data_IF_409018877905
#
_entry.id   IF_409018877905
#
_cell.length_a   1.000
_cell.length_b   1.000
_cell.length_c   1.000
_cell.angle_alpha   90.00
_cell.angle_beta   90.00
_cell.angle_gamma   90.00
#
_symmetry.space_group_name_H-M   'P 1'
#
loop_
_entity.id
_entity.type
_entity.pdbx_description
1 polymer ?
#
# COMPACT_ATOMS: atom_id res chain seq x y z
N UNK A 1 10.72 -20.71 89.43
CA UNK A 1 9.76 -20.71 90.09
C UNK A 1 8.53 -20.57 89.24
N UNK A 2 7.62 -21.61 88.97
CA UNK A 2 6.47 -21.53 88.85
C UNK A 2 5.09 -20.38 89.95
N UNK A 3 4.44 -19.68 89.36
CA UNK A 3 3.71 -19.38 89.99
C UNK A 3 2.61 -17.91 89.66
N UNK A 4 1.75 -17.54 88.92
CA UNK A 4 0.36 -17.37 89.10
C UNK A 4 0.10 -15.74 89.47
N UNK A 5 -0.46 -14.93 88.86
CA UNK A 5 -2.06 -14.76 88.45
C UNK A 5 -2.80 -14.00 87.30
N UNK A 6 -2.79 -13.97 86.69
CA UNK A 6 -4.87 -14.15 86.26
C UNK A 6 -5.18 -12.49 87.09
N UNK A 7 -5.81 -12.26 85.09
CA UNK A 7 -7.26 -11.61 85.38
C UNK A 7 -7.35 -10.56 84.38
N UNK A 8 -7.88 -10.97 83.14
CA UNK A 8 -8.77 -11.08 82.30
C UNK A 8 -9.58 -9.95 82.53
N UNK A 9 -10.58 -8.73 81.64
CA UNK A 9 -11.22 -9.11 80.69
C UNK A 9 -11.07 -8.26 79.10
N UNK A 10 -11.78 -8.63 78.65
CA UNK A 10 -12.84 -7.45 77.41
C UNK A 10 -11.94 -6.22 76.55
N UNK A 11 -11.59 -6.08 75.12
CA UNK A 11 -12.26 -6.07 73.87
C UNK A 11 -13.56 -4.98 74.00
N UNK A 12 -13.02 -3.91 73.41
CA UNK A 12 -13.73 -3.28 72.48
C UNK A 12 -12.87 -2.62 71.42
N UNK A 13 -12.69 -3.02 70.35
CA UNK A 13 -11.95 -2.40 68.89
C UNK A 13 -12.21 -1.14 68.45
N UNK A 14 -11.58 0.06 68.75
CA UNK A 14 -11.54 1.45 68.25
C UNK A 14 -11.69 1.30 66.83
N UNK A 15 -12.35 0.84 65.96
CA UNK A 15 -12.32 1.28 64.67
C UNK A 15 -12.73 2.87 64.34
N UNK A 16 -11.38 3.66 64.32
CA UNK A 16 -11.18 4.79 64.00
C UNK A 16 -10.69 5.19 62.85
N UNK A 17 -11.91 4.88 61.80
CA UNK A 17 -12.17 5.23 60.09
C UNK A 17 -11.32 6.76 60.26
N UNK A 18 -9.66 6.65 59.69
CA UNK A 18 -9.31 7.52 59.51
C UNK A 18 -9.34 7.74 57.94
N UNK A 19 -10.22 8.80 57.36
CA UNK A 19 -10.18 9.37 56.16
C UNK A 19 -8.50 9.37 55.59
N UNK A 20 -7.94 8.51 55.13
CA UNK A 20 -7.11 8.59 53.91
C UNK A 20 -7.43 8.86 52.38
N UNK A 21 -7.28 9.59 52.34
CA UNK A 21 -7.46 10.32 51.01
C UNK A 21 -6.34 9.50 49.99
N UNK A 22 -6.56 8.50 49.60
CA UNK A 22 -5.55 7.72 48.65
C UNK A 22 -5.80 8.87 47.14
N UNK A 23 -5.33 9.91 46.98
CA UNK A 23 -4.87 10.36 45.74
C UNK A 23 -4.83 9.15 44.97
N UNK A 24 -5.62 8.56 44.53
CA UNK A 24 -4.99 7.98 42.83
C UNK A 24 -4.98 9.30 42.15
N UNK A 25 -3.50 8.86 41.83
CA UNK A 25 -3.06 9.42 40.61
C UNK A 25 -4.10 8.96 40.08
N UNK A 26 -4.91 9.41 38.83
CA UNK A 26 -5.39 8.89 38.05
C UNK A 26 -4.54 9.29 36.88
N UNK A 27 -3.49 8.20 36.32
CA UNK A 27 -2.71 7.80 35.66
C UNK A 27 -3.45 8.36 33.83
N UNK A 28 -3.83 9.64 33.35
CA UNK A 28 -4.62 9.65 32.63
C UNK A 28 -4.38 8.23 31.74
N UNK A 29 -5.19 7.40 31.90
CA UNK A 29 -5.58 6.01 30.51
C UNK A 29 -5.16 6.87 29.42
N UNK A 30 -4.40 6.58 28.99
CA UNK A 30 -3.79 7.42 27.44
C UNK A 30 -4.89 7.16 26.41
N UNK A 31 -5.61 7.83 25.89
CA UNK A 31 -6.53 7.37 25.01
C UNK A 31 -5.88 6.91 24.11
N UNK A 32 -5.38 5.49 23.85
CA UNK A 32 -5.04 5.17 22.55
C UNK A 32 -5.78 5.44 21.26
N UNK A 33 -5.54 6.80 20.76
CA UNK A 33 -5.94 6.89 19.40
C UNK A 33 -6.03 6.43 18.67
N UNK A 34 -6.99 5.90 18.45
CA UNK A 34 -7.29 4.35 17.40
C UNK A 34 -6.86 5.20 15.76
N UNK A 35 -6.82 6.48 15.62
CA UNK A 35 -6.50 6.94 14.36
C UNK A 35 -4.57 7.18 13.96
N UNK A 36 -4.61 7.56 15.40
CA UNK A 36 -3.04 7.72 15.04
C UNK A 36 -2.49 9.08 14.62
N UNK A 37 -3.70 10.21 14.16
CA UNK A 37 -3.43 11.12 13.18
C UNK A 37 -2.61 11.98 12.97
N UNK A 38 -1.67 12.32 14.40
CA UNK A 38 -0.78 13.03 14.30
C UNK A 38 0.50 12.33 14.13
N UNK A 39 0.74 11.18 14.09
CA UNK A 39 2.00 10.07 13.24
C UNK A 39 1.72 9.70 12.04
N UNK A 40 0.50 9.86 11.88
CA UNK A 40 0.71 9.86 9.93
C UNK A 40 1.06 11.10 9.72
N UNK A 41 0.64 12.08 9.68
CA UNK A 41 0.86 13.86 10.06
C UNK A 41 2.33 13.59 10.02
N UNK A 42 2.95 13.29 11.11
CA UNK A 42 4.52 13.44 11.33
C UNK A 42 5.50 12.24 10.30
N UNK A 43 4.22 11.36 9.62
CA UNK A 43 5.36 10.68 8.21
C UNK A 43 5.05 11.06 7.31
N UNK A 44 3.70 11.81 7.32
CA UNK A 44 4.20 12.88 5.71
C UNK A 44 4.47 13.67 5.86
N UNK A 45 4.93 14.49 7.00
CA UNK A 45 5.80 15.49 6.81
C UNK A 45 7.26 15.22 6.83
N UNK A 46 7.73 13.69 7.28
CA UNK A 46 9.05 13.46 6.73
C UNK A 46 9.75 13.16 5.57
N UNK A 47 8.50 12.35 5.25
CA UNK A 47 8.65 11.19 4.06
C UNK A 47 7.88 11.67 2.87
N UNK A 48 7.09 12.27 2.91
CA UNK A 48 6.20 12.99 2.09
C UNK A 48 6.28 14.01 1.29
N UNK A 49 6.25 13.55 -0.27
CA UNK A 49 6.33 14.47 -1.24
C UNK A 49 5.53 15.43 -1.04
N UNK A 50 5.58 16.62 -0.93
CA UNK A 50 4.61 17.95 -0.93
C UNK A 50 4.59 18.78 -1.73
N UNK A 51 3.44 18.28 -2.61
CA UNK A 51 3.15 19.06 -3.89
C UNK A 51 2.52 20.78 -3.42
N UNK A 52 1.81 21.07 -2.26
CA UNK A 52 1.71 22.37 -2.14
C UNK A 52 1.87 22.95 -0.60
N UNK A 53 2.74 23.27 -0.84
CA UNK A 53 3.54 23.57 0.99
C UNK A 53 2.70 24.63 1.65
N UNK A 54 1.93 25.31 1.26
CA UNK A 54 1.49 26.15 1.53
C UNK A 54 -0.05 26.07 1.97
N UNK A 55 -0.73 25.15 1.06
CA UNK A 55 -1.87 24.52 1.57
C UNK A 55 -1.64 23.33 2.47
N UNK A 56 -0.60 22.47 2.31
CA UNK A 56 -0.19 21.39 3.81
C UNK A 56 0.10 22.63 5.28
N UNK A 57 0.95 23.21 4.90
CA UNK A 57 0.88 24.40 6.24
C UNK A 57 -0.44 24.85 6.73
N UNK A 58 -1.14 25.31 6.07
CA UNK A 58 -2.35 26.04 6.73
C UNK A 58 -2.96 24.30 7.72
N UNK A 59 -3.50 23.07 6.41
CA UNK A 59 -3.51 22.06 7.71
C UNK A 59 -2.80 21.25 9.00
N UNK A 60 -1.66 21.62 8.80
CA UNK A 60 -0.97 21.66 9.85
C UNK A 60 -1.37 22.68 10.89
N UNK A 61 -1.52 23.66 10.56
CA UNK A 61 -1.97 24.53 11.64
C UNK A 61 -3.25 24.39 12.06
N UNK A 62 -4.53 24.34 11.25
CA UNK A 62 -5.97 24.50 11.53
C UNK A 62 -5.80 22.75 12.32
N UNK A 63 -5.33 21.89 12.12
CA UNK A 63 -5.55 20.73 12.97
C UNK A 63 -4.42 20.27 14.24
N UNK A 64 -3.68 21.14 14.68
CA UNK A 64 -2.55 20.98 15.69
C UNK A 64 -1.96 20.32 15.33
N UNK A 65 -1.16 19.88 14.12
CA UNK A 65 -0.04 18.61 13.93
C UNK A 65 -1.12 17.61 13.15
N UNK A 66 -2.23 17.59 13.47
CA UNK A 66 -3.01 16.56 13.20
C UNK A 66 -3.48 15.87 14.53
N UNK A 67 -3.72 16.58 16.40
CA UNK A 67 -4.08 16.23 16.90
C UNK A 67 -5.67 16.57 17.37
N UNK A 68 -6.06 17.61 16.47
CA UNK A 68 -7.39 17.95 16.40
C UNK A 68 -8.31 16.92 14.97
N UNK A 69 -7.42 16.18 14.23
CA UNK A 69 -8.24 15.27 13.60
C UNK A 69 -9.10 13.97 14.39
N UNK A 70 -9.80 14.05 13.99
CA UNK A 70 -11.01 12.77 14.71
C UNK A 70 -11.44 11.45 14.28
N UNK A 71 -11.57 11.92 13.04
CA UNK A 71 -11.89 10.96 11.61
C UNK A 71 -11.18 10.53 10.30
N UNK A 72 -11.04 9.21 10.15
CA UNK A 72 -10.50 8.79 8.89
C UNK A 72 -10.80 9.69 7.75
N UNK A 73 -12.00 10.32 7.31
CA UNK A 73 -12.22 10.93 6.55
C UNK A 73 -11.93 12.41 6.56
N UNK A 74 -11.25 12.99 7.84
CA UNK A 74 -10.55 14.23 7.85
C UNK A 74 -9.34 14.07 7.56
N UNK A 75 -8.47 12.54 8.11
CA UNK A 75 -6.96 12.48 8.03
C UNK A 75 -6.69 11.95 6.80
N UNK A 76 -7.85 11.18 5.79
CA UNK A 76 -7.53 11.43 4.30
C UNK A 76 -7.40 12.60 3.74
N UNK A 77 -8.29 13.12 3.91
CA UNK A 77 -8.42 14.81 3.09
C UNK A 77 -7.46 15.37 3.51
N UNK A 78 -7.18 15.79 4.77
CA UNK A 78 -5.85 16.34 5.35
C UNK A 78 -4.37 15.80 4.19
N UNK A 79 -4.32 14.65 4.36
CA UNK A 79 -2.76 13.64 3.52
C UNK A 79 -3.33 14.06 2.01
N UNK A 80 -4.32 14.36 1.84
CA UNK A 80 -4.69 14.37 0.39
C UNK A 80 -4.15 15.95 -0.41
N UNK A 81 -4.23 16.43 0.51
CA UNK A 81 -3.72 18.31 0.05
C UNK A 81 -2.10 18.35 0.21
N UNK A 82 -1.23 17.40 1.29
CA UNK A 82 -0.22 16.93 0.84
C UNK A 82 0.01 16.82 -0.73
N UNK A 83 -0.44 15.69 -0.98
CA UNK A 83 -0.52 14.87 -2.30
C UNK A 83 -1.69 14.41 -2.87
N UNK A 84 -1.70 14.75 -3.89
CA UNK A 84 -3.49 14.10 -4.10
C UNK A 84 -3.50 12.68 -4.39
N UNK A 85 -2.17 12.11 -4.89
CA UNK A 85 -2.31 10.54 -5.11
C UNK A 85 -1.94 9.92 -3.47
N UNK A 86 -2.02 10.71 -2.18
CA UNK A 86 -2.11 10.00 -0.60
C UNK A 86 -3.42 9.57 -0.57
N UNK A 87 -3.33 8.28 -0.04
CA UNK A 87 -4.48 8.07 0.41
C UNK A 87 -4.45 7.37 2.28
N UNK A 88 -6.13 7.38 3.21
CA UNK A 88 -5.91 6.80 4.35
C UNK A 88 -6.81 5.37 3.80
N UNK A 89 -6.08 4.67 4.32
CA UNK A 89 -6.88 3.06 3.77
C UNK A 89 -7.36 2.71 5.04
N UNK A 90 -8.52 2.44 5.55
CA UNK A 90 -9.01 1.93 7.22
C UNK A 90 -9.18 0.85 7.00
N UNK A 91 -9.21 -0.07 6.04
CA UNK A 91 -9.47 -1.60 5.69
C UNK A 91 -8.31 -2.45 5.82
N UNK A 92 -6.76 -1.29 5.12
CA UNK A 92 -6.20 -1.98 4.50
C UNK A 92 -6.38 -2.28 2.81
N UNK A 93 -5.31 -2.17 1.86
CA UNK A 93 -5.34 -2.15 0.41
C UNK A 93 -6.61 -3.00 0.23
N UNK A 94 -7.25 -2.59 -0.39
CA UNK A 94 -8.48 -3.89 -0.67
C UNK A 94 -7.90 -4.72 -2.46
N UNK A 95 -8.06 -5.68 -2.92
CA UNK A 95 -7.50 -6.83 -3.32
C UNK A 95 -8.58 -7.13 -4.61
N UNK A 96 -8.14 -6.31 -5.60
CA UNK A 96 -8.74 -7.25 -6.63
C UNK A 96 -8.34 -8.13 -7.92
N UNK A 97 -8.75 -9.25 -8.27
CA UNK A 97 -8.12 -9.86 -9.30
C UNK A 97 -9.44 -9.91 -10.66
N UNK A 98 -8.74 -8.74 -11.30
CA UNK A 98 -9.40 -8.42 -13.35
C UNK A 98 -8.25 -9.25 -13.76
N UNK A 99 -8.74 -10.21 -14.50
CA UNK A 99 -8.51 -10.90 -15.69
C UNK A 99 -8.05 -10.24 -16.69
N UNK A 100 -6.87 -10.24 -17.84
CA UNK A 100 -6.94 -10.08 -19.18
C UNK A 100 -8.24 -10.54 -20.13
N UNK A 101 -8.84 -9.54 -20.66
CA UNK A 101 -9.73 -10.44 -21.60
C UNK A 101 -9.25 -9.60 -23.38
N UNK A 102 -10.07 -10.14 -24.41
CA UNK A 102 -10.10 -9.58 -25.61
C UNK A 102 -11.10 -9.33 -26.01
N UNK A 103 -11.18 -8.89 -27.24
CA UNK A 103 -12.50 -8.47 -28.04
C UNK A 103 -11.99 -8.24 -29.57
N UNK A 104 -12.80 -8.00 -30.13
CA UNK A 104 -12.65 -7.63 -31.58
C UNK A 104 -13.70 -6.43 -31.93
N UNK A 105 -12.86 -5.85 -32.69
CA UNK A 105 -13.50 -4.54 -33.29
C UNK A 105 -14.00 -5.00 -34.77
N UNK A 106 -15.27 -5.34 -34.77
CA UNK A 106 -15.58 -5.34 -36.12
C UNK A 106 -15.10 -4.89 -37.33
N UNK A 107 -15.16 -3.68 -37.17
CA UNK A 107 -14.96 -2.74 -38.43
C UNK A 107 -13.60 -3.07 -38.68
N UNK A 108 -12.44 -3.14 -38.37
CA UNK A 108 -11.50 -3.27 -38.80
C UNK A 108 -10.62 -4.74 -38.81
N UNK A 109 -11.73 -5.60 -37.85
CA UNK A 109 -11.42 -7.09 -37.76
C UNK A 109 -9.64 -6.63 -36.96
N UNK A 110 -9.64 -5.95 -35.94
CA UNK A 110 -8.84 -5.85 -34.98
C UNK A 110 -8.72 -6.42 -34.02
N UNK A 111 -8.35 -7.48 -33.40
CA UNK A 111 -7.94 -7.99 -31.36
C UNK A 111 -7.47 -6.94 -30.92
N UNK A 112 -7.85 -6.61 -29.82
CA UNK A 112 -7.98 -5.64 -28.74
C UNK A 112 -7.80 -6.29 -27.29
N UNK A 113 -6.85 -6.32 -26.96
CA UNK A 113 -6.26 -6.91 -25.73
C UNK A 113 -6.86 -5.97 -24.01
N UNK A 114 -7.60 -6.38 -23.56
CA UNK A 114 -7.41 -5.46 -22.59
C UNK A 114 -7.25 -5.57 -21.61
N UNK A 115 -6.21 -5.33 -20.51
CA UNK A 115 -5.22 -5.20 -19.20
C UNK A 115 -5.62 -4.62 -18.30
N UNK A 116 -6.80 -5.04 -17.41
CA UNK A 116 -7.48 -4.35 -16.57
C UNK A 116 -6.96 -4.23 -14.65
N UNK A 117 -6.99 -3.37 -13.98
CA UNK A 117 -6.05 -3.07 -12.37
C UNK A 117 -6.08 -4.46 -11.90
N UNK A 118 -5.12 -5.03 -10.89
CA UNK A 118 -4.91 -6.19 -10.77
C UNK A 118 -4.25 -5.94 -9.61
N UNK A 119 -4.30 -6.04 -8.24
CA UNK A 119 -3.82 -6.08 -6.95
C UNK A 119 -4.37 -7.30 -6.05
N UNK A 120 -3.80 -8.71 -6.49
CA UNK A 120 -4.27 -9.84 -5.85
C UNK A 120 -4.34 -9.85 -4.58
N UNK A 121 -2.65 -9.24 -3.96
CA UNK A 121 -2.65 -9.53 -2.49
C UNK A 121 -1.58 -8.23 -1.99
N UNK A 122 -1.58 -8.05 -0.97
CA UNK A 122 -0.99 -6.89 -0.03
C UNK A 122 0.80 -7.68 0.25
N UNK A 123 0.69 -9.12 0.58
CA UNK A 123 1.78 -9.61 0.55
C UNK A 123 2.57 -10.44 -0.78
N UNK A 124 3.73 -9.71 -1.43
CA UNK A 124 3.73 -10.13 -2.60
C UNK A 124 4.76 -11.80 -2.03
N UNK A 125 4.99 -11.99 -1.23
CA UNK A 125 5.55 -13.72 -0.63
C UNK A 125 4.53 -14.85 -0.70
N UNK A 126 2.76 -13.95 -0.27
CA UNK A 126 1.67 -14.88 -0.30
C UNK A 126 1.81 -16.12 -1.82
N UNK A 127 1.27 -17.57 -1.41
CA UNK A 127 1.11 -18.53 -2.13
C UNK A 127 0.00 -17.83 -3.24
N UNK A 128 -1.28 -17.10 -2.98
CA UNK A 128 -1.97 -16.64 -3.36
C UNK A 128 -1.74 -15.39 -4.32
N UNK A 129 -0.63 -14.56 -4.02
CA UNK A 129 0.10 -13.23 -5.01
C UNK A 129 0.34 -13.82 -5.89
N UNK A 130 1.55 -15.08 -6.34
CA UNK A 130 2.21 -15.84 -6.55
C UNK A 130 1.20 -16.14 -7.91
N UNK A 131 0.18 -17.06 -7.53
CA UNK A 131 -0.57 -17.61 -8.20
C UNK A 131 -1.25 -16.96 -9.09
N UNK A 132 -2.03 -15.61 -8.32
CA UNK A 132 -2.61 -14.66 -9.45
C UNK A 132 -1.79 -13.73 -10.26
N UNK A 133 -0.75 -13.13 -10.13
CA UNK A 133 -0.06 -13.01 -10.83
C UNK A 133 0.66 -14.04 -11.90
N UNK A 134 0.86 -15.11 -11.49
CA UNK A 134 1.11 -15.84 -12.73
C UNK A 134 -0.07 -15.91 -13.84
N UNK A 135 -1.14 -16.32 -12.74
CA UNK A 135 -2.38 -16.59 -14.05
C UNK A 135 -2.54 -15.27 -14.79
N UNK A 136 -2.60 -13.97 -14.14
CA UNK A 136 -2.53 -12.60 -15.17
C UNK A 136 -1.64 -12.68 -15.95
N UNK A 137 -0.76 -13.43 -15.94
CA UNK A 137 0.33 -13.12 -17.13
C UNK A 137 0.35 -14.22 -17.96
N UNK A 138 0.28 -15.79 -17.43
CA UNK A 138 -0.45 -16.38 -18.75
C UNK A 138 -1.39 -16.11 -19.88
N UNK A 139 -2.35 -15.52 -18.90
CA UNK A 139 -3.83 -14.86 -19.60
C UNK A 139 -3.21 -13.86 -20.34
N UNK A 140 -2.26 -13.23 -19.98
CA UNK A 140 -2.54 -12.01 -21.33
C UNK A 140 -1.47 -12.64 -22.70
N UNK A 141 -0.38 -13.23 -22.11
CA UNK A 141 0.53 -13.87 -23.52
C UNK A 141 -0.40 -15.00 -23.92
N UNK A 142 -1.04 -15.70 -23.51
CA UNK A 142 -2.49 -16.45 -24.36
C UNK A 142 -3.23 -15.52 -25.34
N UNK A 143 -3.57 -14.39 -24.81
CA UNK A 143 -4.10 -13.38 -25.80
C UNK A 143 -3.56 -13.09 -26.70
N UNK A 144 -2.38 -12.23 -26.71
CA UNK A 144 -1.27 -11.85 -27.37
C UNK A 144 -0.88 -12.98 -27.90
N UNK A 145 -0.75 -14.25 -28.18
CA UNK A 145 -0.48 -14.80 -29.04
C UNK A 145 -1.94 -15.51 -30.17
N UNK A 146 -3.36 -15.27 -29.86
CA UNK A 146 -4.38 -14.82 -30.51
C UNK A 146 -3.76 -13.99 -31.64
N UNK A 147 -3.27 -12.98 -31.66
CA UNK A 147 -3.25 -11.81 -32.21
C UNK A 147 -2.10 -11.94 -33.53
N UNK A 148 -3.11 -12.47 -34.66
CA UNK A 148 -1.99 -12.32 -36.18
C UNK A 148 -0.83 -11.77 -36.39
N UNK A 149 0.20 -12.59 -36.26
CA UNK A 149 1.56 -11.57 -36.74
C UNK A 149 1.08 -10.50 -37.27
N UNK A 150 0.51 -10.42 -38.64
CA UNK A 150 0.38 -9.32 -39.34
C UNK A 150 -0.02 -8.27 -39.27
N UNK A 151 -0.70 -8.27 -37.65
CA UNK A 151 -1.78 -7.31 -36.90
C UNK A 151 -0.53 -6.63 -36.18
N UNK A 152 -1.36 -5.23 -35.95
CA UNK A 152 -0.63 -4.65 -34.71
C UNK A 152 -0.97 -5.23 -33.66
N UNK A 153 -0.14 -4.96 -32.22
CA UNK A 153 -0.76 -5.52 -30.94
C UNK A 153 -1.42 -4.46 -30.06
N UNK A 154 -2.88 -4.27 -30.15
CA UNK A 154 -3.30 -3.35 -29.43
C UNK A 154 -3.79 -3.68 -27.67
N UNK A 155 -3.39 -2.97 -26.71
CA UNK A 155 -3.16 -2.86 -25.48
C UNK A 155 -4.11 -1.58 -25.03
N UNK A 156 -5.28 -2.27 -24.44
CA UNK A 156 -6.09 -1.46 -24.05
C UNK A 156 -5.79 -1.24 -22.74
N UNK A 157 -5.59 -0.11 -21.99
CA UNK A 157 -5.29 0.03 -20.30
C UNK A 157 -6.55 1.41 -20.04
N UNK A 158 -7.63 1.48 -20.86
CA UNK A 158 -8.96 2.21 -20.33
C UNK A 158 -9.27 1.93 -19.08
N UNK A 159 -9.24 2.72 -18.06
CA UNK A 159 -10.40 2.32 -17.11
C UNK A 159 -9.33 1.71 -16.27
N UNK A 160 -8.15 0.97 -16.53
CA UNK A 160 -6.86 0.57 -15.24
C UNK A 160 -6.35 1.74 -14.55
N UNK A 161 -6.51 1.91 -13.66
CA UNK A 161 -6.76 2.44 -12.57
C UNK A 161 -5.40 2.11 -11.62
N UNK A 162 -4.50 1.39 -12.36
CA UNK A 162 -2.82 0.65 -11.66
C UNK A 162 -3.29 -0.62 -10.96
N UNK A 163 -2.66 -0.47 -9.96
CA UNK A 163 -2.31 -2.12 -8.88
C UNK A 163 -1.22 -2.60 -8.51
N UNK A 164 -0.97 -3.84 -8.79
CA UNK A 164 0.57 -4.33 -8.78
C UNK A 164 1.25 -4.02 -10.32
N UNK A 165 2.64 -3.06 -10.51
CA UNK A 165 2.78 -2.67 -11.75
C UNK A 165 3.66 -4.06 -12.39
N UNK A 166 4.23 -5.13 -11.67
CA UNK A 166 5.26 -6.28 -11.83
C UNK A 166 4.39 -7.25 -12.45
N UNK A 167 2.66 -7.55 -12.46
CA UNK A 167 2.02 -8.35 -13.22
C UNK A 167 1.83 -7.67 -14.37
N UNK A 168 1.44 -6.13 -14.43
CA UNK A 168 1.26 -5.89 -15.95
C UNK A 168 2.23 -5.75 -16.78
N UNK A 169 3.58 -5.48 -16.06
CA UNK A 169 4.93 -5.71 -16.66
C UNK A 169 5.47 -6.79 -17.22
N UNK A 170 5.09 -7.73 -16.46
CA UNK A 170 5.67 -9.11 -16.82
C UNK A 170 4.34 -9.83 -18.00
N UNK A 171 3.13 -9.00 -17.68
CA UNK A 171 2.04 -9.73 -18.96
C UNK A 171 3.02 -9.40 -20.39
N UNK A 172 3.28 -8.41 -21.08
CA UNK A 172 3.92 -7.91 -21.99
C UNK A 172 5.27 -7.67 -21.99
N UNK A 173 5.87 -8.46 -21.43
CA UNK A 173 7.79 -8.06 -21.22
C UNK A 173 8.26 -8.31 -22.55
N UNK A 174 7.51 -9.70 -22.99
CA UNK A 174 8.59 -9.99 -24.54
C UNK A 174 8.55 -8.78 -25.74
N UNK A 175 7.55 -7.50 -25.19
CA UNK A 175 7.42 -6.27 -26.20
C UNK A 175 8.29 -5.77 -25.21
N UNK A 176 8.83 -5.43 -24.05
CA UNK A 176 9.61 -4.49 -23.26
C UNK A 176 11.24 -4.51 -23.51
N UNK A 177 11.88 -3.61 -23.99
CA UNK A 177 13.44 -3.72 -23.99
C UNK A 177 13.78 -4.01 -22.78
N UNK A 178 15.07 -4.58 -22.61
CA UNK A 178 15.47 -4.87 -21.31
C UNK A 178 16.25 -3.36 -21.18
N UNK A 179 16.74 -2.88 -19.75
CA UNK A 179 17.38 -2.12 -18.90
C UNK A 179 15.81 -0.95 -18.24
N UNK A 180 16.53 -0.16 -17.74
CA UNK A 180 15.76 0.65 -16.67
C UNK A 180 14.47 1.24 -17.22
N UNK A 181 13.61 0.69 -16.55
CA UNK A 181 12.23 0.81 -16.38
C UNK A 181 11.88 2.52 -15.71
N UNK A 182 11.86 2.20 -14.63
CA UNK A 182 11.51 4.02 -13.91
C UNK A 182 12.58 3.98 -12.34
N UNK A 183 13.03 5.14 -11.86
CA UNK A 183 13.87 5.28 -10.71
C UNK A 183 12.53 6.08 -9.85
N UNK A 184 12.39 5.69 -8.91
CA UNK A 184 11.35 6.30 -7.77
C UNK A 184 12.52 6.90 -6.52
N UNK A 185 12.37 8.20 -6.82
CA UNK A 185 13.22 9.07 -5.83
C UNK A 185 12.46 10.11 -5.09
N UNK A 186 12.93 9.38 -3.36
CA UNK A 186 12.11 9.49 -2.72
C UNK A 186 12.59 11.46 -1.64
N UNK A 187 12.02 11.91 -0.97
CA UNK A 187 12.12 12.75 -0.28
C UNK A 187 13.45 12.37 0.49
N UNK A 188 13.56 11.59 0.85
CA UNK A 188 15.13 11.53 2.05
C UNK A 188 14.77 9.80 1.79
N UNK A 189 15.88 9.05 2.30
CA UNK A 189 16.71 7.87 2.17
C UNK A 189 16.81 7.46 0.39
N UNK A 190 16.84 6.25 0.21
CA UNK A 190 17.66 6.20 -1.04
C UNK A 190 16.83 5.72 -2.12
N UNK A 191 17.08 6.18 -3.51
CA UNK A 191 16.77 5.96 -4.37
C UNK A 191 16.35 4.46 -4.94
N UNK A 192 15.42 3.99 -5.57
CA UNK A 192 15.02 2.85 -6.06
C UNK A 192 15.05 2.83 -7.40
N UNK A 193 15.58 1.89 -8.12
CA UNK A 193 15.81 1.95 -9.49
C UNK A 193 14.72 0.18 -10.28
N UNK A 194 13.91 0.38 -11.18
CA UNK A 194 13.57 -0.90 -11.17
C UNK A 194 13.75 -0.90 -12.88
N UNK A 195 14.29 -2.36 -13.16
CA UNK A 195 14.80 -2.70 -14.63
C UNK A 195 14.68 -3.95 -14.71
N UNK A 196 13.97 -3.82 -16.06
CA UNK A 196 13.62 -5.31 -16.90
C UNK A 196 14.71 -5.76 -16.94
N UNK A 197 14.72 -7.33 -16.70
CA UNK A 197 15.89 -8.38 -17.70
C UNK A 197 15.49 -9.31 -18.30
N UNK A 198 16.18 -10.05 -18.76
CA UNK A 198 15.47 -11.48 -20.01
C UNK A 198 14.46 -12.71 -18.91
N UNK A 199 15.04 -12.19 -17.26
CA UNK A 199 14.07 -13.36 -16.94
C UNK A 199 13.59 -13.08 -15.38
N UNK A 200 13.10 -11.49 -15.27
CA UNK A 200 12.95 -10.75 -14.35
C UNK A 200 13.13 -9.21 -14.08
N UNK A 201 12.16 -8.78 -13.85
CA UNK A 201 12.59 -7.11 -12.42
C UNK A 201 13.02 -7.10 -11.77
N UNK A 202 14.02 -6.17 -11.58
CA UNK A 202 15.10 -6.64 -11.05
C UNK A 202 14.79 -4.50 -10.40
N UNK A 203 14.21 -5.08 -9.07
CA UNK A 203 14.07 -3.70 -7.69
C UNK A 203 15.37 -3.55 -7.29
N UNK A 204 16.11 -2.57 -7.38
CA UNK A 204 17.39 -2.29 -6.39
C UNK A 204 17.50 -0.70 -5.82
N UNK A 205 17.83 -1.26 -4.46
CA UNK A 205 18.09 -0.31 -3.33
C UNK A 205 19.39 0.11 -3.42
N UNK A 206 19.89 0.84 -2.81
CA UNK A 206 21.47 0.91 -1.81
C UNK A 206 21.34 -0.18 -1.24
N UNK A 207 20.75 -1.15 -0.85
CA UNK A 207 21.08 -2.26 0.20
C UNK A 207 20.52 -3.27 -0.02
N UNK A 208 19.90 -3.53 -1.21
CA UNK A 208 19.09 -4.89 -1.32
C UNK A 208 18.99 -4.36 -2.95
N UNK A 209 18.95 -5.82 -3.65
CA UNK A 209 17.92 -6.40 -4.92
C UNK A 209 16.80 -7.77 -4.58
N UNK A 210 15.33 -6.90 -5.26
CA UNK A 210 14.98 -8.01 -5.05
C UNK A 210 14.49 -8.08 -6.75
N UNK A 211 13.96 -9.79 -6.70
CA UNK A 211 13.85 -10.00 -8.36
C UNK A 211 12.45 -10.34 -8.23
N UNK A 212 11.81 -10.10 -9.25
CA UNK A 212 10.25 -10.40 -9.59
C UNK A 212 10.35 -11.19 -10.91
N UNK A 213 10.31 -12.48 -10.95
CA UNK A 213 10.30 -13.70 -12.17
C UNK A 213 9.00 -13.01 -12.89
N UNK A 214 9.50 -13.08 -14.22
CA UNK A 214 8.53 -12.81 -15.47
C UNK A 214 8.56 -14.10 -16.15
N UNK A 215 7.50 -14.44 -17.06
CA UNK A 215 7.50 -15.31 -17.61
C UNK A 215 8.04 -14.54 -19.31
N UNK A 216 9.04 -14.96 -19.72
CA UNK A 216 9.81 -14.06 -21.03
C UNK A 216 10.39 -15.46 -21.63
N UNK A 217 9.83 -15.06 -23.24
CA UNK A 217 10.60 -15.99 -23.91
C UNK A 217 11.59 -15.67 -25.43
N UNK A 218 11.33 -14.51 -25.74
CA UNK A 218 12.39 -13.71 -26.35
C UNK A 218 11.67 -12.08 -26.67
N UNK A 219 12.72 -11.17 -26.76
CA UNK A 219 12.26 -9.79 -27.60
C UNK A 219 11.46 -10.31 -28.88
N UNK A 220 10.02 -9.20 -29.09
CA UNK A 220 8.95 -9.56 -30.31
C UNK A 220 9.12 -8.25 -30.65
N UNK A 221 10.01 -7.61 -31.90
CA UNK A 221 9.23 -6.82 -32.75
C UNK A 221 7.98 -6.43 -33.32
N UNK A 222 6.94 -5.54 -32.84
CA UNK A 222 5.89 -5.30 -33.28
C UNK A 222 5.50 -4.06 -33.53
N UNK A 223 4.49 -3.67 -33.88
CA UNK A 223 4.07 -2.21 -33.85
C UNK A 223 2.92 -2.77 -32.94
N UNK A 224 2.76 -1.76 -31.72
CA UNK A 224 2.44 -1.86 -30.25
C UNK A 224 1.68 -0.41 -30.46
N UNK A 225 -0.02 -0.31 -29.83
CA UNK A 225 -0.71 0.90 -30.11
C UNK A 225 -0.95 0.21 -28.46
N UNK A 226 -1.26 1.39 -27.81
CA UNK A 226 -1.74 1.53 -26.23
C UNK A 226 -2.96 2.32 -26.02
N UNK A 227 -4.08 2.10 -26.06
CA UNK A 227 -5.28 2.76 -25.78
C UNK A 227 -5.22 2.77 -23.77
N UNK A 228 -5.25 4.69 -23.61
CA UNK A 228 -5.14 5.10 -22.39
C UNK A 228 -6.39 6.17 -22.17
N UNK A 229 -7.11 6.17 -21.08
CA UNK A 229 -7.94 7.24 -20.79
C UNK A 229 -7.14 7.86 -20.07
N UNK A 230 -7.06 9.52 -20.01
CA UNK A 230 -7.11 10.43 -19.03
C UNK A 230 -8.31 10.52 -18.33
#
# INVERSE_FOLDING_TARGET
>A
MKNKKCISILLIILTIITLQGCKNEEKSSEVRDPLQASKVIDYVNKYGLIEDKKAWNKVLKDTDNGKDITSYEELNRAVRVANHHASIDKTGLKTWENMPTMFTDKKHNLKIINLPSTYPSSNPKSKRYKTSSTNYMTKAKSLIKQVPANQPLILNLANNVGGDPYEMIGAVADYIPNGLLWSEIPKRGSTTTVSLTSKSIAIKTSKKVKKVPILRHSFKQRKIYVIINE
#
